data_IF_282663190712
#
_entry.id   IF_282663190712
#
_cell.length_a   1.000
_cell.length_b   1.000
_cell.length_c   1.000
_cell.angle_alpha   90.00
_cell.angle_beta   90.00
_cell.angle_gamma   90.00
#
_symmetry.space_group_name_H-M   'P 1'
#
loop_
_entity.id
_entity.type
_entity.pdbx_description
1 polymer ?
#
# COMPACT_ATOMS: atom_id res chain seq x y z
N UNK A 1 9.50 0.24 -82.73
CA UNK A 1 10.18 1.88 -82.30
C UNK A 1 9.62 2.18 -80.68
N UNK A 2 10.30 2.52 -79.85
CA UNK A 2 11.62 2.70 -79.28
C UNK A 2 11.99 2.57 -77.82
N UNK A 3 12.85 2.26 -76.94
CA UNK A 3 13.05 2.25 -76.02
C UNK A 3 12.59 3.41 -75.21
N UNK A 4 12.47 3.82 -74.07
CA UNK A 4 13.57 4.06 -72.57
C UNK A 4 12.30 4.22 -71.44
N UNK A 5 12.62 3.56 -70.21
CA UNK A 5 12.59 3.83 -68.91
C UNK A 5 13.73 5.30 -68.61
N UNK A 6 12.83 5.94 -67.50
CA UNK A 6 13.81 7.10 -67.22
C UNK A 6 13.32 7.57 -65.59
N UNK A 7 13.72 6.69 -64.53
CA UNK A 7 13.56 7.13 -63.27
C UNK A 7 14.46 8.25 -63.01
N UNK A 8 13.44 9.23 -62.09
CA UNK A 8 13.81 10.36 -61.41
C UNK A 8 12.71 10.39 -60.34
N UNK A 9 12.61 9.59 -58.81
CA UNK A 9 13.37 10.19 -57.35
C UNK A 9 12.09 11.61 -57.08
N UNK A 10 12.21 11.62 -55.81
CA UNK A 10 11.65 12.35 -54.88
C UNK A 10 10.45 13.03 -55.24
N UNK A 11 9.09 13.22 -54.20
CA UNK A 11 9.42 12.83 -52.56
C UNK A 11 8.08 13.21 -51.81
N UNK A 12 7.98 12.50 -50.50
CA UNK A 12 6.96 13.28 -48.97
C UNK A 12 6.29 13.95 -49.06
N UNK A 13 5.00 13.75 -48.73
CA UNK A 13 4.88 14.00 -47.26
C UNK A 13 3.76 13.05 -47.19
N UNK A 14 3.75 11.96 -46.32
CA UNK A 14 2.62 11.55 -45.40
C UNK A 14 2.82 12.50 -43.62
N UNK A 15 1.32 12.62 -43.53
CA UNK A 15 1.63 12.85 -41.81
C UNK A 15 0.19 12.73 -41.57
N UNK A 16 -0.03 11.10 -40.97
CA UNK A 16 -0.61 10.89 -39.82
C UNK A 16 -0.58 11.43 -38.13
N UNK A 17 -0.92 12.39 -37.81
CA UNK A 17 -0.89 12.85 -36.57
C UNK A 17 -1.52 11.69 -35.66
N UNK A 18 -0.72 10.57 -35.72
CA UNK A 18 -0.32 10.02 -34.16
C UNK A 18 -0.25 11.18 -32.93
N UNK A 19 -1.17 10.90 -32.24
CA UNK A 19 -0.94 11.48 -30.35
C UNK A 19 -0.82 10.28 -30.25
N UNK A 20 1.09 9.96 -30.02
CA UNK A 20 1.49 8.82 -28.72
C UNK A 20 1.18 9.32 -27.61
N UNK A 21 0.21 8.86 -26.82
CA UNK A 21 0.34 8.31 -25.54
C UNK A 21 1.46 7.94 -24.86
N UNK A 22 2.34 9.00 -24.53
CA UNK A 22 3.82 8.53 -23.82
C UNK A 22 3.26 7.26 -22.59
N UNK A 23 3.34 6.41 -22.86
CA UNK A 23 3.27 5.58 -21.07
C UNK A 23 4.57 6.35 -20.27
N UNK A 24 4.47 6.39 -19.15
CA UNK A 24 5.50 7.12 -18.45
C UNK A 24 6.87 6.49 -18.60
N UNK A 25 7.96 6.87 -19.15
CA UNK A 25 9.07 6.66 -19.24
C UNK A 25 9.29 5.47 -18.29
N UNK A 26 9.60 4.19 -18.85
CA UNK A 26 9.79 2.66 -17.43
C UNK A 26 11.34 3.29 -16.88
N UNK A 27 11.26 3.02 -15.70
CA UNK A 27 12.74 3.59 -14.79
C UNK A 27 13.71 3.10 -15.55
N UNK A 28 15.09 3.55 -15.31
CA UNK A 28 16.55 2.94 -15.84
C UNK A 28 16.88 2.18 -15.34
N UNK A 29 17.65 1.18 -15.35
CA UNK A 29 17.33 -0.42 -15.03
C UNK A 29 18.03 -0.32 -13.72
N UNK A 30 18.95 0.59 -13.46
CA UNK A 30 19.71 1.11 -12.09
C UNK A 30 18.48 1.61 -11.07
N UNK A 31 17.95 2.44 -11.30
CA UNK A 31 16.58 3.11 -10.08
C UNK A 31 15.61 1.11 -10.00
N UNK A 32 15.45 0.74 -11.31
CA UNK A 32 14.63 -0.88 -11.44
C UNK A 32 15.34 -1.91 -10.39
N UNK A 33 16.61 -1.84 -9.94
CA UNK A 33 17.29 -2.81 -9.06
C UNK A 33 17.40 -2.07 -7.47
N UNK A 34 17.27 -0.66 -7.69
CA UNK A 34 16.94 -0.14 -6.54
C UNK A 34 15.95 -0.71 -5.75
N UNK A 35 14.68 0.03 -6.56
CA UNK A 35 13.41 -0.24 -6.22
C UNK A 35 12.91 -1.81 -5.49
N UNK A 36 13.55 -2.99 -6.36
CA UNK A 36 13.62 -4.12 -6.04
C UNK A 36 14.31 -4.67 -5.05
N UNK A 37 15.08 -3.87 -4.71
CA UNK A 37 15.95 -4.03 -3.52
C UNK A 37 15.82 -3.72 -2.19
N UNK A 38 15.00 -2.66 -2.81
CA UNK A 38 14.17 -1.92 -1.10
C UNK A 38 12.96 -2.93 -1.21
N UNK A 39 11.92 -2.98 -2.39
CA UNK A 39 10.76 -3.85 -2.08
C UNK A 39 11.23 -5.42 -1.66
N UNK A 40 12.56 -5.90 -1.77
CA UNK A 40 12.81 -7.25 -1.80
C UNK A 40 12.83 -7.48 -0.15
N UNK A 41 13.37 -6.69 0.50
CA UNK A 41 13.24 -6.93 2.09
C UNK A 41 11.81 -6.52 2.83
N UNK A 42 11.07 -6.07 2.06
CA UNK A 42 9.50 -5.83 2.30
C UNK A 42 8.68 -7.33 2.19
N UNK A 43 9.31 -7.67 1.08
CA UNK A 43 8.71 -9.28 0.64
C UNK A 43 9.28 -10.34 1.09
N UNK A 44 11.11 -10.24 1.25
CA UNK A 44 10.90 -11.19 2.49
C UNK A 44 10.36 -11.67 3.89
N UNK A 45 9.86 -10.23 4.33
CA UNK A 45 9.71 -10.09 5.29
C UNK A 45 7.63 -10.52 5.53
N UNK A 46 7.17 -11.12 4.42
CA UNK A 46 5.97 -11.11 3.78
C UNK A 46 5.70 -12.47 3.75
N UNK A 47 6.64 -13.10 3.72
CA UNK A 47 6.95 -15.07 3.39
C UNK A 47 6.99 -15.43 4.76
N UNK A 48 6.16 -15.11 5.70
CA UNK A 48 6.07 -16.10 6.58
C UNK A 48 5.03 -16.85 7.35
N UNK A 49 5.24 -18.26 7.46
CA UNK A 49 3.95 -19.23 7.99
C UNK A 49 3.28 -19.09 8.96
N UNK A 50 3.66 -19.24 9.95
CA UNK A 50 3.45 -18.17 11.36
C UNK A 50 2.44 -16.85 11.34
N UNK A 51 1.21 -17.08 11.26
CA UNK A 51 0.27 -16.09 11.36
C UNK A 51 0.37 -14.43 11.92
N UNK A 52 0.95 -15.25 13.37
CA UNK A 52 1.16 -14.16 14.65
C UNK A 52 2.55 -13.23 13.92
N UNK A 53 3.55 -13.82 13.84
CA UNK A 53 4.96 -13.36 13.52
C UNK A 53 4.63 -12.62 12.05
N UNK A 54 3.99 -13.04 11.19
CA UNK A 54 3.38 -11.99 9.62
C UNK A 54 2.74 -11.13 10.30
N UNK A 55 1.95 -11.31 10.83
CA UNK A 55 1.12 -9.92 11.74
C UNK A 55 2.45 -9.29 12.57
N UNK A 56 3.37 -9.54 12.79
CA UNK A 56 4.10 -8.21 13.60
C UNK A 56 5.12 -7.78 12.69
N UNK A 57 5.60 -8.61 11.65
CA UNK A 57 6.63 -8.32 10.27
C UNK A 57 5.37 -7.25 9.71
N UNK A 58 4.12 -7.28 9.18
CA UNK A 58 3.58 -6.62 8.58
C UNK A 58 3.15 -5.60 9.43
N UNK A 59 3.07 -5.13 10.56
CA UNK A 59 3.03 -4.39 11.44
C UNK A 59 4.38 -3.30 11.44
N UNK A 60 5.09 -4.05 11.59
CA UNK A 60 7.07 -3.10 11.22
C UNK A 60 7.15 -2.45 9.96
N UNK A 61 6.49 -3.22 8.75
CA UNK A 61 6.50 -2.34 7.39
C UNK A 61 5.66 -1.47 7.38
N UNK A 62 4.25 -1.53 7.82
CA UNK A 62 3.22 -0.08 8.31
C UNK A 62 3.95 0.72 8.86
N UNK A 63 4.39 0.80 9.71
CA UNK A 63 5.30 1.60 10.67
C UNK A 63 6.11 2.17 9.69
N UNK A 64 7.12 1.71 8.85
CA UNK A 64 7.85 2.70 8.03
C UNK A 64 7.10 3.37 6.40
N UNK A 65 6.34 2.39 6.10
CA UNK A 65 5.07 2.88 4.74
C UNK A 65 5.08 4.44 5.23
N UNK A 66 3.84 4.12 6.91
CA UNK A 66 3.43 5.39 7.73
C UNK A 66 4.92 6.73 7.72
N UNK A 67 5.95 6.28 8.07
CA UNK A 67 6.52 7.06 8.23
C UNK A 67 7.21 7.83 6.86
N UNK A 68 7.31 7.35 5.73
CA UNK A 68 7.62 7.77 4.69
C UNK A 68 6.50 8.49 4.04
N UNK A 69 4.90 7.94 4.40
CA UNK A 69 3.94 8.56 3.92
C UNK A 69 3.69 10.44 4.46
N UNK A 70 4.20 10.28 5.80
CA UNK A 70 4.20 11.47 6.80
C UNK A 70 5.41 12.71 6.09
N UNK A 71 6.30 12.04 5.55
CA UNK A 71 7.37 12.40 5.17
C UNK A 71 6.31 13.26 3.50
N UNK A 72 6.12 12.51 2.93
CA UNK A 72 5.66 13.13 1.69
C UNK A 72 4.28 13.72 1.87
N UNK A 73 3.79 13.95 2.52
CA UNK A 73 2.88 15.18 3.44
C UNK A 73 3.49 16.44 3.36
N UNK A 74 4.57 16.29 4.62
CA UNK A 74 5.59 17.56 4.96
C UNK A 74 6.39 18.09 3.93
N UNK A 75 6.16 17.51 2.73
CA UNK A 75 6.80 17.81 1.66
C UNK A 75 5.49 18.13 0.20
N UNK A 76 4.54 18.30 0.74
CA UNK A 76 3.47 18.46 -0.24
C UNK A 76 3.67 17.56 -1.48
N UNK A 77 4.17 16.56 -1.56
CA UNK A 77 4.69 15.10 -2.63
C UNK A 77 2.74 14.20 -2.09
N UNK A 78 1.55 15.19 -2.61
CA UNK A 78 -0.17 14.60 -2.00
C UNK A 78 0.35 13.40 -3.19
N UNK A 79 0.53 13.21 -4.74
CA UNK A 79 0.43 11.74 -5.41
C UNK A 79 1.64 10.42 -4.41
N UNK A 80 2.27 10.83 -3.91
CA UNK A 80 3.20 9.95 -3.04
C UNK A 80 2.68 9.37 -2.20
N UNK A 81 1.92 10.09 -1.31
CA UNK A 81 1.41 10.10 -0.30
C UNK A 81 0.09 9.08 -0.25
N UNK A 82 -0.38 9.48 -1.42
CA UNK A 82 -1.54 8.32 -1.60
C UNK A 82 -0.99 7.00 -2.34
N UNK A 83 -0.19 7.18 -3.15
CA UNK A 83 0.36 5.50 -3.19
C UNK A 83 0.79 4.83 -2.24
N UNK A 84 1.69 5.50 -1.26
CA UNK A 84 1.85 5.38 -0.25
C UNK A 84 0.47 4.60 0.96
N UNK A 85 -0.06 5.29 0.84
CA UNK A 85 -1.26 4.99 1.88
C UNK A 85 -1.88 3.82 0.77
N UNK A 86 -1.97 3.76 -0.14
CA UNK A 86 -2.49 2.12 -0.65
C UNK A 86 -1.68 1.11 -0.34
N UNK A 87 -0.24 1.41 -0.44
CA UNK A 87 0.47 0.84 0.15
C UNK A 87 0.62 0.00 1.97
N UNK A 88 -0.13 1.07 2.19
CA UNK A 88 -0.01 0.49 4.01
C UNK A 88 -1.42 0.09 3.88
N UNK A 89 -2.46 0.39 3.18
CA UNK A 89 -4.25 -0.14 3.22
C UNK A 89 -3.43 -2.26 2.80
N UNK A 90 -3.02 -2.04 1.87
CA UNK A 90 -2.94 -3.49 1.51
C UNK A 90 -1.82 -4.13 2.19
N UNK A 91 -0.97 -4.11 2.69
CA UNK A 91 -0.38 -4.55 3.85
C UNK A 91 -0.90 -5.15 4.97
N UNK A 92 -1.59 -4.06 5.32
CA UNK A 92 -2.72 -4.31 7.16
C UNK A 92 -3.67 -5.08 6.40
N UNK A 93 -4.46 -5.04 5.46
CA UNK A 93 -5.64 -6.05 5.29
C UNK A 93 -5.12 -7.35 4.74
N UNK A 94 -3.96 -7.07 3.72
CA UNK A 94 -3.63 -8.96 3.94
C UNK A 94 -2.15 -9.38 4.71
N UNK A 95 -1.69 -8.69 5.55
CA UNK A 95 -0.66 -9.17 6.91
C UNK A 95 -1.27 -8.92 7.89
N UNK A 96 -2.28 -7.74 8.31
CA UNK A 96 -2.61 -7.56 9.59
C UNK A 96 -4.31 -8.08 9.87
N UNK A 97 -5.22 -8.09 9.50
CA UNK A 97 -6.19 -8.83 9.27
C UNK A 97 -6.22 -9.79 8.71
N UNK A 98 -5.86 -10.52 7.42
CA UNK A 98 -5.89 -12.29 7.32
C UNK A 98 -5.10 -12.87 8.63
N UNK A 99 -3.73 -11.95 8.73
CA UNK A 99 -3.21 -12.94 9.88
C UNK A 99 -3.65 -13.19 11.10
N UNK A 100 -4.39 -12.35 11.81
CA UNK A 100 -5.36 -12.01 12.88
C UNK A 100 -6.53 -12.66 12.72
N UNK A 101 -6.98 -13.07 11.27
CA UNK A 101 -8.67 -14.32 11.01
C UNK A 101 -7.91 -15.53 10.72
N UNK A 102 -6.32 -15.68 10.49
CA UNK A 102 -5.73 -17.25 10.34
C UNK A 102 -5.42 -17.77 11.23
N UNK A 103 -5.30 -17.19 12.89
CA UNK A 103 -5.64 -17.46 14.26
C UNK A 103 -6.64 -18.25 14.36
N UNK A 104 -6.86 -19.65 13.69
CA UNK A 104 -7.59 -20.17 13.71
C UNK A 104 -8.41 -21.04 15.08
N UNK A 105 -7.81 -20.58 15.82
CA UNK A 105 -8.38 -20.90 17.57
C UNK A 105 -8.29 -19.79 17.99
N UNK A 106 -9.70 -19.71 18.85
CA UNK A 106 -9.94 -18.64 20.18
C UNK A 106 -8.39 -18.50 21.03
N UNK A 107 -7.38 -17.57 20.72
CA UNK A 107 -6.60 -17.28 21.73
C UNK A 107 -7.47 -17.67 22.98
N UNK A 108 -6.32 -18.08 23.90
CA UNK A 108 -6.61 -18.17 25.01
C UNK A 108 -6.94 -16.53 26.08
N UNK A 109 -7.54 -16.23 26.83
CA UNK A 109 -7.64 -14.47 26.81
C UNK A 109 -6.24 -14.67 28.24
N UNK A 110 -5.86 -13.40 28.16
CA UNK A 110 -4.75 -12.71 28.73
C UNK A 110 -3.25 -14.04 28.42
N UNK A 111 -3.34 -15.11 27.15
CA UNK A 111 -2.40 -15.20 26.67
C UNK A 111 -1.10 -14.17 25.96
N UNK A 112 0.42 -14.21 25.76
CA UNK A 112 1.52 -13.53 25.36
C UNK A 112 1.05 -13.39 23.81
N UNK A 113 0.37 -14.15 23.56
CA UNK A 113 -0.19 -14.25 21.70
C UNK A 113 -1.13 -13.23 21.71
N UNK A 114 -2.24 -13.20 22.47
CA UNK A 114 -3.46 -12.37 22.28
C UNK A 114 -2.65 -10.93 22.99
N UNK A 115 -2.06 -10.85 24.07
CA UNK A 115 -1.21 -9.78 24.08
C UNK A 115 -0.61 -9.31 22.74
N UNK A 116 0.17 -9.94 22.37
CA UNK A 116 1.10 -9.46 20.85
C UNK A 116 0.37 -8.60 20.07
N UNK A 117 -0.98 -9.36 19.18
CA UNK A 117 -2.03 -9.35 18.57
C UNK A 117 -2.77 -8.20 18.94
N UNK A 118 -2.59 -7.92 20.01
CA UNK A 118 -3.63 -6.85 20.76
C UNK A 118 -2.91 -5.55 20.73
N UNK A 119 -1.46 -5.76 21.04
CA UNK A 119 -0.77 -4.72 20.69
C UNK A 119 -0.65 -3.88 19.46
N UNK A 120 -0.21 -5.02 18.75
CA UNK A 120 0.15 -4.72 17.05
C UNK A 120 -1.06 -3.82 16.52
N UNK A 121 -2.25 -4.39 16.69
CA UNK A 121 -3.46 -3.92 16.72
C UNK A 121 -3.89 -2.39 17.20
N UNK A 122 -3.47 -1.80 17.90
CA UNK A 122 -3.59 -0.28 18.80
C UNK A 122 -2.53 0.51 18.13
N UNK A 123 -1.03 -0.28 17.95
CA UNK A 123 -0.20 0.42 17.60
C UNK A 123 -0.40 0.60 15.79
N UNK A 124 -0.42 0.03 14.88
CA UNK A 124 -1.60 0.53 13.68
C UNK A 124 -2.87 1.28 13.59
N UNK A 125 -3.57 1.11 14.75
CA UNK A 125 -4.81 2.00 14.90
C UNK A 125 -4.16 3.54 15.23
N UNK A 126 -3.22 3.38 15.84
CA UNK A 126 -2.94 5.30 15.98
C UNK A 126 -2.24 5.38 14.77
N UNK A 127 -1.25 4.88 14.14
CA UNK A 127 -0.50 5.12 12.98
C UNK A 127 -1.83 5.62 11.95
N UNK A 128 -2.79 5.27 11.53
CA UNK A 128 -3.75 5.10 10.79
C UNK A 128 -4.45 6.39 11.53
N UNK A 129 -4.90 6.37 12.23
CA UNK A 129 -5.81 7.93 13.01
C UNK A 129 -4.58 9.31 12.40
N UNK A 130 -3.23 9.31 13.07
CA UNK A 130 -2.01 10.13 12.65
C UNK A 130 -2.22 10.38 11.29
N UNK A 131 -2.05 9.76 10.58
CA UNK A 131 -2.46 9.59 9.06
C UNK A 131 -3.52 10.84 8.55
N UNK A 132 -4.62 9.50 9.11
CA UNK A 132 -5.80 10.87 8.40
C UNK A 132 -6.10 12.12 8.94
N UNK A 133 -5.32 12.49 10.48
CA UNK A 133 -5.76 13.93 10.51
C UNK A 133 -4.62 14.92 9.83
N UNK A 134 -3.56 14.31 9.25
CA UNK A 134 -2.47 15.06 8.91
C UNK A 134 -2.60 15.29 7.31
N UNK A 135 -3.53 14.51 6.83
CA UNK A 135 -3.66 14.40 5.24
C UNK A 135 -5.36 15.40 5.27
N UNK A 136 -5.73 15.52 5.84
CA UNK A 136 -7.38 16.26 6.40
C UNK A 136 -7.01 17.54 6.51
N UNK A 137 -5.45 17.89 6.98
CA UNK A 137 -4.53 19.39 7.35
C UNK A 137 -4.17 19.73 5.95
N UNK A 138 -3.50 18.75 5.53
CA UNK A 138 -3.14 19.16 4.34
C UNK A 138 -3.49 19.31 2.98
N UNK A 139 -4.86 18.68 3.06
CA UNK A 139 -6.16 18.75 2.17
C UNK A 139 -6.61 20.08 1.45
N UNK A 140 -5.36 20.92 1.05
CA UNK A 140 -6.24 22.43 0.54
C UNK A 140 -6.76 22.30 -0.80
N UNK A 141 -6.73 21.36 -1.32
CA UNK A 141 -7.18 21.38 -3.07
C UNK A 141 -8.25 20.29 -3.24
N UNK A 142 -8.55 19.18 -2.21
CA UNK A 142 -9.49 18.35 -2.00
C UNK A 142 -8.93 17.15 -3.03
N UNK A 143 -7.09 16.92 -3.52
CA UNK A 143 -6.94 15.80 -3.93
C UNK A 143 -6.35 14.89 -3.03
N UNK A 144 -6.83 14.98 -1.83
CA UNK A 144 -5.97 13.59 -1.39
C UNK A 144 -7.78 12.87 -0.91
N UNK A 145 -8.73 12.96 -1.40
CA UNK A 145 -9.97 12.77 -0.80
C UNK A 145 -10.32 10.89 -1.89
N UNK A 146 -9.51 10.34 -2.24
CA UNK A 146 -9.41 9.53 -2.34
C UNK A 146 -8.11 8.17 -1.24
N UNK A 147 -7.15 9.17 -0.76
CA UNK A 147 -6.04 8.78 0.54
C UNK A 147 -6.98 8.90 2.06
N UNK A 148 -7.85 10.06 1.64
CA UNK A 148 -8.22 9.81 2.94
C UNK A 148 -9.31 8.68 3.39
N UNK A 149 -10.32 8.58 1.80
CA UNK A 149 -10.92 7.44 1.92
C UNK A 149 -10.42 5.79 2.30
N UNK A 150 -9.42 5.59 1.69
CA UNK A 150 -8.46 4.77 1.94
C UNK A 150 -8.14 4.15 3.50
N UNK A 151 -7.68 5.40 3.83
CA UNK A 151 -7.41 5.25 5.63
C UNK A 151 -8.73 5.03 6.14
N UNK A 152 -9.82 5.90 6.01
CA UNK A 152 -11.16 5.37 7.00
C UNK A 152 -11.86 3.83 6.67
N UNK A 153 -11.30 3.26 5.45
CA UNK A 153 -11.86 2.12 5.34
C UNK A 153 -11.16 1.24 6.09
N UNK A 154 -9.34 1.17 6.24
CA UNK A 154 -9.03 0.37 7.01
C UNK A 154 -9.20 0.80 8.77
N UNK A 155 -9.34 1.91 8.93
CA UNK A 155 -9.75 2.83 10.37
C UNK A 155 -11.05 1.58 11.00
N UNK A 156 -12.10 1.66 9.78
CA UNK A 156 -13.19 0.88 10.03
C UNK A 156 -12.99 -0.45 10.00
N UNK A 157 -12.19 -1.43 9.32
CA UNK A 157 -11.69 -2.29 9.27
C UNK A 157 -10.96 -3.32 10.45
N UNK A 158 -10.27 -2.34 11.00
CA UNK A 158 -9.30 -2.33 12.36
C UNK A 158 -10.45 -2.54 13.34
N UNK A 159 -11.49 -1.24 13.11
CA UNK A 159 -12.33 -1.32 14.37
C UNK A 159 -13.50 -3.05 14.36
N UNK A 160 -13.63 -3.09 13.57
CA UNK A 160 -14.43 -4.52 13.51
C UNK A 160 -13.98 -5.55 13.71
N UNK A 161 -12.25 -5.71 13.52
CA UNK A 161 -11.57 -6.84 14.46
C UNK A 161 -11.89 -6.78 15.67
N UNK A 162 -12.01 -5.98 16.21
CA UNK A 162 -11.86 -5.47 18.05
C UNK A 162 -13.41 -5.87 18.50
N UNK A 163 -14.13 -5.31 17.67
CA UNK A 163 -15.76 -5.93 18.18
C UNK A 163 -15.86 -7.63 18.06
N UNK A 164 -15.15 -8.08 17.03
CA UNK A 164 -14.94 -9.65 16.71
C UNK A 164 -14.18 -10.37 17.88
N UNK A 165 -13.21 -10.01 17.79
CA UNK A 165 -12.43 -10.29 19.56
C UNK A 165 -12.80 -10.36 20.61
N UNK A 166 -13.20 -9.37 20.78
CA UNK A 166 -14.37 -8.82 22.48
C UNK A 166 -15.40 -9.75 21.95
N UNK A 167 -16.25 -10.17 21.29
CA UNK A 167 -17.42 -10.96 21.02
C UNK A 167 -16.96 -12.43 21.21
N UNK A 168 -15.82 -12.77 20.55
CA UNK A 168 -14.88 -13.79 20.88
C UNK A 168 -14.36 -14.40 22.54
N UNK A 169 -13.78 -13.43 23.13
CA UNK A 169 -13.52 -12.87 24.41
C UNK A 169 -15.00 -13.06 25.71
N UNK A 170 -15.79 -12.48 25.02
CA UNK A 170 -17.05 -13.02 26.12
C UNK A 170 -17.67 -13.88 26.11
N UNK A 171 -17.83 -14.98 25.05
CA UNK A 171 -18.33 -16.08 24.79
C UNK A 171 -17.63 -17.51 25.25
N UNK A 172 -16.75 -17.35 25.83
CA UNK A 172 -15.28 -18.45 26.64
C UNK A 172 -15.10 -17.94 27.92
N UNK A 173 -15.93 -16.89 28.47
CA UNK A 173 -16.14 -16.88 30.08
C UNK A 173 -16.70 -17.61 30.58
N UNK A 174 -16.27 -18.89 31.20
CA UNK A 174 -16.86 -20.18 32.19
C UNK A 174 -17.72 -19.54 33.03
#
# INVERSE_FOLDING_TARGET
MKRWPLFLLSGALLVPLAVADDPPARPAGADRVRQFQQNYRLVKNLVEEDPIKRTEYCSTVAQRLAAEMNEAIAKDDMPRACELGQHLHDILEQGVTAGLHDVRHPLPQGSSAAGALGQVRAEVQGLVDVLQERLQKADHAGDSAPCVQTLASLRQSLAGLDQSLQAHAAKNQP
#
